data_IF_551122333097
#
_entry.id   IF_551122333097
#
_cell.length_a   1.000
_cell.length_b   1.000
_cell.length_c   1.000
_cell.angle_alpha   90.00
_cell.angle_beta   90.00
_cell.angle_gamma   90.00
#
_symmetry.space_group_name_H-M   'P 1'
#
loop_
_entity.id
_entity.type
_entity.pdbx_description
1 polymer ?
#
# COMPACT_ATOMS: atom_id res chain seq x y z
N UNK A 1 1.91 -1.07 -12.61
CA UNK A 1 2.82 -0.84 -12.71
C UNK A 1 3.86 0.34 -11.48
N UNK A 2 4.20 0.28 -10.56
CA UNK A 2 4.32 1.58 -9.99
C UNK A 2 5.49 2.52 -10.29
N UNK A 3 4.76 3.26 -10.24
CA UNK A 3 5.50 5.05 -10.91
C UNK A 3 5.93 5.37 -9.74
N UNK A 4 7.41 5.29 -9.71
CA UNK A 4 8.20 5.96 -8.87
C UNK A 4 8.67 7.65 -9.37
N UNK A 5 8.23 8.70 -8.24
CA UNK A 5 8.63 9.95 -9.13
C UNK A 5 9.75 10.23 -7.73
N UNK A 6 11.23 10.84 -8.50
CA UNK A 6 11.94 11.27 -7.49
C UNK A 6 12.95 10.15 -7.35
N UNK A 7 12.67 8.89 -6.98
CA UNK A 7 13.02 8.35 -6.01
C UNK A 7 13.91 6.55 -7.67
N UNK A 8 14.58 6.03 -6.92
CA UNK A 8 15.19 5.21 -8.33
C UNK A 8 14.22 3.61 -7.66
N UNK A 9 14.27 2.59 -8.74
CA UNK A 9 13.86 1.24 -7.68
C UNK A 9 14.83 0.86 -6.48
N UNK A 10 16.06 1.40 -6.37
CA UNK A 10 16.79 0.24 -5.46
C UNK A 10 16.33 1.48 -4.47
N UNK A 11 16.06 2.44 -4.02
CA UNK A 11 15.97 3.42 -3.03
C UNK A 11 14.68 2.72 -2.52
N UNK A 12 13.84 3.04 -3.83
CA UNK A 12 11.86 2.24 -3.34
C UNK A 12 12.15 1.01 -2.54
N UNK A 13 13.21 0.22 -3.37
CA UNK A 13 12.83 -1.14 -2.32
C UNK A 13 13.90 -1.49 -1.33
N UNK A 14 14.64 -0.73 -1.22
CA UNK A 14 15.10 -0.29 -0.17
C UNK A 14 14.61 0.13 1.36
N UNK A 15 13.67 1.20 0.86
CA UNK A 15 12.47 1.44 1.88
C UNK A 15 11.59 0.29 2.58
N UNK A 16 11.57 -0.50 2.89
CA UNK A 16 10.70 -1.84 3.21
C UNK A 16 9.28 -1.07 3.67
N UNK A 17 9.00 0.03 4.29
CA UNK A 17 7.75 0.87 4.92
C UNK A 17 7.51 0.99 3.61
N UNK A 18 7.61 2.08 2.52
CA UNK A 18 7.29 2.68 1.53
C UNK A 18 6.83 1.06 0.81
N UNK A 19 7.82 0.18 0.30
CA UNK A 19 7.35 -1.16 -0.39
C UNK A 19 6.42 -1.83 0.05
N UNK A 20 6.20 -2.02 1.51
CA UNK A 20 4.94 -2.45 2.39
C UNK A 20 3.61 -1.41 1.89
N UNK A 21 3.91 -0.26 2.28
CA UNK A 21 2.56 0.28 1.43
C UNK A 21 2.34 0.11 0.14
N UNK A 22 3.00 0.36 -0.82
CA UNK A 22 2.28 0.79 -1.91
C UNK A 22 2.18 -0.83 -2.32
N UNK A 23 2.59 -2.17 -1.65
CA UNK A 23 2.23 -3.72 -1.72
C UNK A 23 0.68 -3.99 -1.60
N UNK A 24 0.44 -3.17 -0.22
CA UNK A 24 -0.71 -2.99 0.15
C UNK A 24 -1.89 -2.26 -1.11
N UNK A 25 -1.56 -1.33 -1.40
CA UNK A 25 -2.25 -0.58 -3.14
C UNK A 25 -2.34 -1.30 -3.59
N UNK A 26 -1.78 -2.44 -3.90
CA UNK A 26 -1.60 -3.39 -5.16
C UNK A 26 -2.37 -4.32 -4.64
N UNK A 27 -2.73 -4.92 -3.56
CA UNK A 27 -3.21 -6.34 -2.89
C UNK A 27 -5.19 -5.26 -2.98
N UNK A 28 -5.74 -4.09 -2.77
CA UNK A 28 -6.31 -3.19 -2.82
C UNK A 28 -7.18 -2.99 -4.05
N UNK A 29 -6.06 -2.65 -5.18
CA UNK A 29 -6.32 -2.94 -6.66
C UNK A 29 -6.93 -4.14 -6.56
N UNK A 30 -6.00 -5.46 -6.77
CA UNK A 30 -6.58 -6.70 -6.83
C UNK A 30 -8.04 -7.20 -6.26
N UNK A 31 -8.07 -6.59 -5.22
CA UNK A 31 -9.66 -7.04 -4.53
C UNK A 31 -10.87 -6.19 -4.77
N UNK A 32 -10.36 -5.05 -5.44
CA UNK A 32 -11.69 -4.22 -5.90
C UNK A 32 -11.58 -4.09 -7.52
N UNK A 33 -10.71 -4.13 -7.79
CA UNK A 33 -10.59 -4.02 -9.29
C UNK A 33 -10.13 -2.45 -9.64
N UNK A 34 -9.14 -2.05 -10.44
CA UNK A 34 -9.08 -0.63 -10.72
C UNK A 34 -9.85 0.40 -11.05
N UNK A 35 -10.99 -0.04 -11.51
CA UNK A 35 -12.01 1.22 -11.98
C UNK A 35 -12.36 1.28 -10.44
N UNK A 36 -13.32 0.11 -9.53
CA UNK A 36 -13.69 -0.07 -8.05
C UNK A 36 -12.51 0.80 -6.93
N UNK A 37 -11.34 0.13 -7.20
CA UNK A 37 -10.57 0.93 -6.08
C UNK A 37 -9.82 2.06 -6.44
N UNK A 38 -10.18 3.04 -7.56
CA UNK A 38 -10.05 4.32 -8.18
C UNK A 38 -11.27 4.90 -7.61
N UNK A 39 -12.25 4.86 -8.26
CA UNK A 39 -13.83 5.15 -7.16
C UNK A 39 -13.71 5.24 -6.03
N UNK A 40 -14.02 4.15 -5.03
CA UNK A 40 -13.48 4.27 -4.09
C UNK A 40 -12.61 5.21 -3.16
N UNK A 41 -11.56 4.91 -3.79
CA UNK A 41 -10.78 5.88 -2.85
C UNK A 41 -10.76 7.00 -3.11
N UNK A 42 -10.95 7.70 -4.14
CA UNK A 42 -11.14 8.79 -4.48
C UNK A 42 -12.47 9.50 -3.94
N UNK A 43 -13.62 8.74 -3.59
CA UNK A 43 -14.83 9.00 -3.23
C UNK A 43 -14.40 9.49 -1.68
N UNK A 44 -13.78 8.32 -0.71
CA UNK A 44 -13.51 8.47 0.33
C UNK A 44 -12.50 9.73 0.78
N UNK A 45 -11.18 10.11 -0.22
CA UNK A 45 -10.78 10.99 0.00
C UNK A 45 -11.40 12.38 -0.53
N UNK A 46 -12.19 12.65 -1.22
CA UNK A 46 -12.96 13.88 -1.16
C UNK A 46 -13.97 13.77 0.22
N UNK A 47 -14.60 12.76 0.65
CA UNK A 47 -15.17 12.70 2.19
C UNK A 47 -14.63 13.23 3.03
N UNK A 48 -13.52 12.56 3.06
CA UNK A 48 -12.53 12.45 4.47
C UNK A 48 -11.28 12.76 4.39
N UNK A 49 -10.52 13.23 3.50
CA UNK A 49 -9.60 14.06 2.93
C UNK A 49 -8.46 12.72 2.80
N UNK A 50 -6.84 13.15 2.14
CA UNK A 50 -6.20 11.98 1.84
C UNK A 50 -5.45 11.26 3.60
N UNK A 51 -5.95 12.08 3.88
CA UNK A 51 -4.77 11.40 5.75
C UNK A 51 -5.59 10.69 6.06
N UNK A 52 -6.95 10.91 6.08
CA UNK A 52 -8.30 9.87 6.84
C UNK A 52 -8.90 8.86 5.84
N UNK A 53 -8.38 8.70 4.44
CA UNK A 53 -9.11 7.36 3.83
C UNK A 53 -8.42 6.49 4.12
N UNK A 54 -9.42 5.36 4.63
CA UNK A 54 -9.25 4.16 4.88
C UNK A 54 -8.47 3.04 3.90
N UNK A 55 -8.33 3.30 2.98
CA UNK A 55 -7.32 2.80 2.11
C UNK A 55 -5.75 3.10 2.58
N UNK A 56 -5.61 4.26 2.83
CA UNK A 56 -4.40 4.90 3.31
C UNK A 56 -3.99 4.51 4.36
N UNK A 57 -4.57 4.65 5.62
CA UNK A 57 -5.06 3.65 7.13
C UNK A 57 -4.23 2.48 6.87
N UNK A 58 -5.27 1.49 6.13
CA UNK A 58 -4.35 -0.01 5.88
C UNK A 58 -3.05 0.44 5.16
N UNK A 59 -2.60 0.85 4.17
CA UNK A 59 -1.35 0.71 3.75
C UNK A 59 -0.69 0.98 5.09
N UNK A 60 -1.04 2.53 5.74
CA UNK A 60 0.17 2.95 6.31
C UNK A 60 0.19 1.84 8.21
N UNK A 61 -0.49 0.43 8.28
CA UNK A 61 -0.28 0.18 9.02
C UNK A 61 -0.11 -1.08 8.76
N UNK A 62 0.46 -1.66 7.16
CA UNK A 62 1.01 -2.29 6.61
C UNK A 62 2.69 -2.19 6.68
N UNK A 63 2.59 -0.58 6.39
CA UNK A 63 4.17 -0.29 6.76
C UNK A 63 4.38 -0.83 7.70
N UNK A 64 3.78 -0.90 9.37
CA UNK A 64 4.94 -1.15 10.82
C UNK A 64 4.02 -2.53 10.99
N UNK A 65 3.51 -3.47 10.22
CA UNK A 65 3.13 -4.71 10.37
C UNK A 65 4.05 -5.52 9.97
N UNK A 66 5.10 -6.01 11.20
CA UNK A 66 6.06 -6.88 10.51
C UNK A 66 4.95 -8.49 10.75
N UNK A 67 4.46 -8.72 9.63
CA UNK A 67 4.04 -10.01 9.54
C UNK A 67 5.18 -10.68 9.43
N UNK A 68 4.95 -11.16 10.85
CA UNK A 68 5.14 -13.00 11.11
C UNK A 68 6.38 -13.63 9.82
N UNK A 69 6.98 -13.08 9.48
CA UNK A 69 8.16 -14.51 9.15
C UNK A 69 8.46 -15.13 9.91
N UNK A 70 7.49 -15.59 10.27
CA UNK A 70 7.79 -17.42 11.17
C UNK A 70 8.97 -17.97 9.95
N UNK A 71 10.20 -17.91 10.16
CA UNK A 71 11.15 -18.70 9.90
C UNK A 71 10.91 -20.05 9.82
N UNK A 72 10.14 -20.70 10.75
CA UNK A 72 9.62 -21.98 10.86
C UNK A 72 8.78 -22.44 9.50
N UNK A 73 8.19 -21.27 8.81
CA UNK A 73 7.58 -21.71 7.20
C UNK A 73 8.65 -22.63 5.90
N UNK A 74 10.01 -22.46 6.29
CA UNK A 74 11.29 -22.32 5.58
C UNK A 74 12.85 -23.21 6.26
N UNK A 75 11.66 -23.81 7.15
CA UNK A 75 12.97 -25.25 7.87
C UNK A 75 11.72 -26.62 8.37
#
# INVERSE_FOLDING_TARGET
TIHLHNTTKEEFLNDERWLRHELKHVEQYKKHGVAGFLCKYLWQSLRHGYHDNVFEKEARESETEISKINFKDFN
#
